data_IF_972747452395
#
_entry.id   IF_972747452395
#
_cell.length_a   1.000
_cell.length_b   1.000
_cell.length_c   1.000
_cell.angle_alpha   90.00
_cell.angle_beta   90.00
_cell.angle_gamma   90.00
#
_symmetry.space_group_name_H-M   'P 1'
#
loop_
_entity.id
_entity.type
_entity.pdbx_description
1 polymer ?
#
# COMPACT_ATOMS: atom_id res chain seq x y z
N UNK A 1 29.25 -23.39 17.52
CA UNK A 1 29.90 -22.83 16.35
C UNK A 1 29.84 -23.63 14.96
N UNK A 2 30.68 -24.66 14.46
CA UNK A 2 31.24 -25.71 13.45
C UNK A 2 29.47 -26.38 13.18
N UNK A 3 28.48 -26.86 13.65
CA UNK A 3 27.37 -27.58 12.95
C UNK A 3 26.29 -25.90 12.53
N UNK A 4 26.69 -25.02 13.23
CA UNK A 4 25.94 -23.59 12.48
C UNK A 4 26.33 -23.24 10.87
N UNK A 5 27.65 -23.47 11.52
CA UNK A 5 28.37 -22.81 9.87
C UNK A 5 28.00 -23.88 8.75
N UNK A 6 27.63 -25.48 9.12
CA UNK A 6 27.11 -26.30 8.26
C UNK A 6 25.53 -26.16 8.15
N UNK A 7 24.77 -25.32 8.11
CA UNK A 7 23.29 -25.16 7.73
C UNK A 7 22.96 -24.03 7.36
N UNK A 8 23.49 -22.77 7.73
CA UNK A 8 23.44 -21.19 6.37
C UNK A 8 23.94 -21.81 5.22
N UNK A 9 22.77 -21.31 4.66
CA UNK A 9 22.50 -21.81 3.24
C UNK A 9 22.61 -20.40 2.40
N UNK A 10 22.42 -19.18 3.49
CA UNK A 10 22.73 -17.87 2.47
C UNK A 10 22.97 -16.51 4.03
N UNK A 11 23.98 -16.05 3.93
CA UNK A 11 23.97 -14.80 4.73
C UNK A 11 24.33 -13.69 4.51
N UNK A 12 23.89 -12.37 4.67
CA UNK A 12 23.88 -11.32 4.51
C UNK A 12 25.84 -10.78 5.13
N UNK A 13 26.35 -9.87 3.93
CA UNK A 13 27.57 -9.16 4.24
C UNK A 13 27.34 -7.80 5.44
N UNK A 14 27.75 -7.55 6.35
CA UNK A 14 27.26 -6.29 7.28
C UNK A 14 26.70 -5.12 7.23
N UNK A 15 27.76 -4.59 5.38
CA UNK A 15 27.56 -3.43 5.02
C UNK A 15 26.29 -3.52 4.37
N UNK A 16 25.53 -4.68 3.83
CA UNK A 16 24.43 -4.77 3.56
C UNK A 16 23.15 -4.63 4.16
N UNK A 17 23.55 -5.68 5.60
CA UNK A 17 22.45 -5.30 6.47
C UNK A 17 22.18 -4.02 7.20
N UNK A 18 23.26 -3.19 7.38
CA UNK A 18 23.27 -1.89 7.72
C UNK A 18 22.28 -0.97 6.77
N UNK A 19 22.91 -1.21 5.63
CA UNK A 19 21.77 0.11 4.54
C UNK A 19 20.73 -0.39 4.60
N UNK A 20 20.14 -1.61 4.41
CA UNK A 20 18.88 -1.89 4.32
C UNK A 20 17.86 -1.58 5.89
N UNK A 21 18.85 -2.31 7.09
CA UNK A 21 18.35 -1.37 8.27
C UNK A 21 18.16 0.18 8.53
N UNK A 22 19.49 0.81 7.64
CA UNK A 22 19.35 2.58 7.98
C UNK A 22 18.29 3.03 7.20
N UNK A 23 17.89 2.06 6.00
CA UNK A 23 16.29 2.76 5.09
C UNK A 23 15.09 2.56 5.53
N UNK A 24 15.19 1.53 6.74
CA UNK A 24 14.06 1.06 7.35
C UNK A 24 13.74 1.69 8.49
N UNK A 25 14.99 2.32 8.99
CA UNK A 25 14.76 2.88 10.53
C UNK A 25 13.47 4.32 9.51
N UNK A 26 14.39 5.55 8.80
CA UNK A 26 14.08 6.28 7.93
C UNK A 26 12.70 6.68 7.47
N UNK A 27 12.59 5.03 7.08
CA UNK A 27 11.02 5.01 6.23
C UNK A 27 10.26 5.16 8.05
N UNK A 28 10.61 4.11 8.79
CA UNK A 28 9.62 3.95 10.20
C UNK A 28 9.59 5.51 11.45
N UNK A 29 10.78 6.15 11.40
CA UNK A 29 10.98 7.91 11.54
C UNK A 29 9.27 8.37 11.13
N UNK A 30 8.78 8.36 9.36
CA UNK A 30 7.34 8.83 8.72
C UNK A 30 6.17 8.04 9.35
N UNK A 31 6.67 6.62 9.62
CA UNK A 31 5.47 5.93 9.93
C UNK A 31 4.82 6.50 11.63
N UNK A 32 6.02 7.06 12.06
CA UNK A 32 5.60 6.95 13.91
C UNK A 32 5.19 8.64 13.75
N UNK A 33 6.06 9.35 13.30
CA UNK A 33 5.59 10.66 13.41
C UNK A 33 5.40 11.52 12.11
N UNK A 34 4.85 11.16 11.00
CA UNK A 34 4.49 11.76 9.69
C UNK A 34 3.37 10.69 8.93
N UNK A 35 2.47 9.80 9.75
CA UNK A 35 1.69 8.86 9.33
C UNK A 35 0.86 9.02 7.26
N UNK A 36 0.49 9.68 7.71
CA UNK A 36 -0.61 10.51 6.36
C UNK A 36 0.76 10.02 5.25
N UNK A 37 1.71 11.24 5.53
CA UNK A 37 3.17 11.28 4.18
C UNK A 37 3.65 9.73 4.12
N UNK A 38 3.69 8.59 5.09
CA UNK A 38 4.25 7.63 5.02
C UNK A 38 3.17 6.53 4.41
N UNK A 39 2.14 6.67 4.61
CA UNK A 39 0.62 5.78 3.82
C UNK A 39 0.45 5.98 2.22
N UNK A 40 0.44 7.67 2.33
CA UNK A 40 0.19 8.11 0.73
C UNK A 40 1.95 8.08 -0.08
N UNK A 41 2.68 7.75 0.42
CA UNK A 41 3.86 7.41 -0.28
C UNK A 41 4.15 5.76 -0.47
N UNK A 42 3.74 4.94 0.63
CA UNK A 42 3.38 3.52 0.17
C UNK A 42 2.95 3.17 -0.83
N UNK A 43 1.48 3.76 -0.68
CA UNK A 43 0.35 3.15 -1.42
C UNK A 43 0.55 3.78 -3.30
N UNK A 44 1.35 5.15 -3.27
CA UNK A 44 1.59 5.48 -4.19
C UNK A 44 2.52 4.82 -4.72
N UNK A 45 3.99 4.56 -4.34
CA UNK A 45 4.93 3.33 -4.70
C UNK A 45 5.20 2.23 -4.70
N UNK A 46 4.30 1.20 -4.02
CA UNK A 46 4.43 -0.37 -3.65
C UNK A 46 3.13 -0.37 -3.38
N UNK A 47 1.72 0.05 -3.80
CA UNK A 47 0.60 -0.69 -3.80
C UNK A 47 0.10 -0.79 -5.14
N UNK A 48 0.36 -2.24 -6.07
CA UNK A 48 -0.12 -2.70 -7.26
C UNK A 48 -1.33 -2.77 -7.25
N UNK A 49 -1.74 -3.46 -6.12
CA UNK A 49 -2.67 -4.18 -5.47
C UNK A 49 -3.60 -3.48 -4.95
N UNK A 50 -3.90 -2.49 -4.71
CA UNK A 50 -4.98 -1.76 -4.14
C UNK A 50 -6.12 -1.23 -4.72
N UNK A 51 -7.17 -1.72 -4.23
CA UNK A 51 -8.30 -1.75 -4.70
C UNK A 51 -9.25 -1.08 -4.01
N UNK A 52 -9.25 0.45 -4.33
CA UNK A 52 -10.10 1.77 -4.06
C UNK A 52 -11.60 1.35 -3.43
N UNK A 53 -12.52 0.52 -4.13
CA UNK A 53 -13.57 -0.14 -3.98
C UNK A 53 -13.77 -0.67 -2.78
N UNK A 54 -13.05 -1.47 -2.63
CA UNK A 54 -13.11 -2.60 -1.54
C UNK A 54 -12.26 -1.87 -0.20
N UNK A 55 -11.39 -0.97 0.07
CA UNK A 55 -10.70 -0.15 0.82
C UNK A 55 -11.28 0.97 1.49
N UNK A 56 -11.80 1.67 0.64
CA UNK A 56 -13.04 2.61 0.84
C UNK A 56 -14.30 2.79 1.71
N UNK A 57 -14.39 1.58 1.44
CA UNK A 57 -15.96 1.07 2.52
C UNK A 57 -15.25 0.82 3.62
N UNK A 58 -14.38 0.74 4.10
CA UNK A 58 -13.43 0.54 5.81
C UNK A 58 -13.34 -0.69 6.25
N UNK A 59 -13.01 -0.55 7.56
CA UNK A 59 -11.95 -1.74 8.30
C UNK A 59 -12.88 -2.64 8.33
N UNK A 60 -14.37 -2.47 8.48
CA UNK A 60 -15.40 -3.78 8.30
C UNK A 60 -14.92 -4.64 7.30
N UNK A 61 -14.65 -3.93 6.00
CA UNK A 61 -14.82 -4.59 4.77
C UNK A 61 -13.39 -5.62 4.51
N UNK A 62 -12.48 -4.47 5.09
CA UNK A 62 -10.79 -4.75 5.28
C UNK A 62 -10.71 -6.22 5.97
N UNK A 63 -11.45 -6.39 7.15
CA UNK A 63 -11.04 -7.22 7.97
C UNK A 63 -11.45 -8.69 7.05
N UNK A 64 -12.96 -8.43 6.48
CA UNK A 64 -13.22 -9.26 6.74
C UNK A 64 -13.28 -10.16 5.07
N UNK A 65 -12.21 -9.70 4.09
CA UNK A 65 -11.51 -9.33 2.90
C UNK A 65 -10.24 -10.00 3.85
N UNK A 66 -9.60 -9.94 4.34
CA UNK A 66 -8.28 -10.56 4.87
C UNK A 66 -8.81 -11.95 5.66
N UNK A 67 -9.92 -11.92 6.19
CA UNK A 67 -10.49 -13.27 7.16
C UNK A 67 -10.44 -14.31 6.04
N UNK A 68 -11.31 -14.16 4.84
CA UNK A 68 -11.43 -15.00 3.52
C UNK A 68 -9.90 -15.04 2.78
N UNK A 69 -9.00 -14.20 2.60
CA UNK A 69 -7.74 -14.65 2.17
C UNK A 69 -6.66 -15.29 3.40
N UNK A 70 -6.74 -15.34 4.63
CA UNK A 70 -5.88 -16.34 5.38
C UNK A 70 -6.07 -17.55 5.29
N UNK A 71 -7.72 -17.81 5.32
CA UNK A 71 -8.56 -19.10 5.47
C UNK A 71 -7.80 -19.73 4.41
N UNK A 72 -7.71 -19.41 3.05
CA UNK A 72 -7.41 -20.15 1.63
C UNK A 72 -5.84 -20.77 1.73
N UNK A 73 -4.77 -20.12 3.33
CA UNK A 73 -3.49 -20.99 3.33
C UNK A 73 -2.65 -20.96 2.45
N UNK A 74 -2.52 -22.34 1.87
CA UNK A 74 -1.13 -22.57 1.23
C UNK A 74 -1.80 -22.17 -0.08
N UNK A 75 -2.93 -21.75 -0.85
CA UNK A 75 -3.34 -21.86 -1.63
C UNK A 75 -3.62 -20.23 -2.12
N UNK A 76 -3.15 -19.74 -1.29
CA UNK A 76 -2.67 -17.95 -1.82
C UNK A 76 -1.90 -17.74 -3.01
N UNK A 77 -2.13 -16.84 -3.79
CA UNK A 77 -1.12 -16.92 -4.58
C UNK A 77 -0.37 -15.74 -4.88
N UNK A 78 0.59 -14.88 -5.41
CA UNK A 78 1.26 -14.16 -5.57
C UNK A 78 0.45 -12.72 -5.27
N UNK A 79 -0.53 -12.57 -5.88
CA UNK A 79 -1.30 -11.54 -6.29
C UNK A 79 -1.74 -11.13 -4.71
N UNK A 80 -2.48 -12.22 -4.18
CA UNK A 80 -3.23 -12.81 -3.16
C UNK A 80 -2.21 -12.23 -1.80
N UNK A 81 -1.09 -12.47 -1.88
CA UNK A 81 0.03 -11.53 -0.94
C UNK A 81 0.32 -10.44 -0.98
N UNK A 82 0.42 -9.63 -2.19
CA UNK A 82 0.00 -8.26 -2.41
C UNK A 82 -1.31 -7.65 -1.94
N UNK A 83 -2.02 -8.10 -2.03
CA UNK A 83 -3.13 -7.63 -1.78
C UNK A 83 -3.45 -7.67 -0.23
N UNK A 84 -3.16 -8.96 0.70
CA UNK A 84 -2.96 -8.88 1.98
C UNK A 84 -2.11 -8.06 2.30
N UNK A 85 -0.60 -7.62 2.00
CA UNK A 85 -0.17 -6.72 2.80
C UNK A 85 -0.85 -5.30 2.66
N UNK A 86 -1.33 -4.74 1.48
CA UNK A 86 -2.05 -3.51 0.98
C UNK A 86 -3.14 -3.67 2.16
N UNK A 87 -4.24 -4.45 2.47
CA UNK A 87 -5.37 -4.58 3.26
C UNK A 87 -4.80 -4.54 4.97
N UNK A 88 -3.31 -4.92 5.09
CA UNK A 88 -3.08 -4.64 6.06
C UNK A 88 -2.57 -3.19 7.01
N UNK A 89 -2.30 -2.88 5.89
CA UNK A 89 -1.91 -1.44 6.05
C UNK A 89 -2.79 -0.59 6.12
N UNK A 90 -4.07 -0.88 5.05
CA UNK A 90 -5.05 -0.16 4.91
C UNK A 90 -5.79 0.06 6.28
N UNK A 91 -5.77 -1.54 7.42
CA UNK A 91 -6.71 -1.81 8.07
C UNK A 91 -5.84 -0.78 9.25
N UNK A 92 -4.44 -0.86 9.45
CA UNK A 92 -3.71 -0.22 10.41
C UNK A 92 -3.86 1.07 10.21
N UNK A 93 -4.21 1.90 8.84
CA UNK A 93 -4.02 3.46 8.78
C UNK A 93 -5.08 3.64 9.47
N UNK A 94 -6.72 3.00 8.99
CA UNK A 94 -7.88 3.37 9.79
C UNK A 94 -8.35 2.75 11.36
N UNK A 95 -7.06 1.97 11.80
CA UNK A 95 -6.93 1.87 13.03
C UNK A 95 -6.12 2.95 14.29
N UNK A 96 -5.32 3.61 13.03
CA UNK A 96 -4.52 5.13 13.21
C UNK A 96 -5.42 6.14 13.27
N UNK A 97 -6.80 5.97 12.97
CA UNK A 97 -8.09 6.83 12.76
C UNK A 97 -7.42 8.44 11.45
N UNK A 98 -6.86 7.10 10.83
CA UNK A 98 -6.77 8.25 9.40
C UNK A 98 -7.80 7.31 8.49
N UNK A 99 -8.10 7.94 7.42
CA UNK A 99 -8.99 7.74 6.50
C UNK A 99 -8.60 7.63 5.31
N UNK A 100 -9.32 6.97 4.40
CA UNK A 100 -9.23 7.15 2.55
C UNK A 100 -10.50 8.21 2.83
N UNK A 101 -10.25 8.84 1.32
CA UNK A 101 -11.34 9.51 0.67
C UNK A 101 -11.91 8.51 -0.43
N UNK A 102 -12.83 9.06 -0.99
CA UNK A 102 -13.38 8.21 -2.30
C UNK A 102 -12.62 8.83 -3.53
N UNK A 103 -12.14 7.73 -4.72
CA UNK A 103 -11.90 8.13 -5.47
C UNK A 103 -12.58 9.56 -6.48
N UNK A 104 -11.98 10.95 -7.23
CA UNK A 104 -13.37 11.52 -7.32
C UNK A 104 -12.44 12.43 -8.34
N UNK A 105 -13.27 11.65 -9.74
CA UNK A 105 -12.94 12.21 -11.57
C UNK A 105 -12.00 13.50 -11.29
N UNK A 106 -12.60 14.51 -10.65
CA UNK A 106 -11.78 15.65 -10.85
C UNK A 106 -11.30 16.21 -10.12
N UNK A 107 -10.57 15.36 -8.85
CA UNK A 107 -10.01 15.79 -7.60
C UNK A 107 -9.00 14.80 -7.59
N UNK A 108 -9.19 13.68 -7.80
CA UNK A 108 -7.90 12.60 -7.91
C UNK A 108 -7.14 12.57 -9.22
N UNK A 109 -5.27 12.31 -8.44
CA UNK A 109 -4.50 12.15 -9.45
C UNK A 109 -4.84 11.04 -10.54
N UNK A 110 -3.95 11.22 -11.52
CA UNK A 110 -3.79 9.46 -12.23
C UNK A 110 -3.28 8.47 -11.70
N UNK A 111 -2.09 8.56 -10.86
CA UNK A 111 -1.75 7.24 -10.11
C UNK A 111 -1.06 8.19 -8.87
N UNK A 112 -1.15 8.75 -8.19
CA UNK A 112 -0.55 9.67 -6.88
C UNK A 112 -1.35 9.31 -5.88
N UNK A 113 -1.43 9.33 -4.80
CA UNK A 113 -2.18 9.60 -3.53
C UNK A 113 -1.69 10.57 -3.07
N UNK A 114 -2.88 11.26 -2.51
CA UNK A 114 -2.72 12.85 -2.06
C UNK A 114 -3.35 13.33 -0.74
N UNK A 115 -2.27 13.90 0.05
CA UNK A 115 -3.04 13.98 1.30
C UNK A 115 -4.09 15.18 0.90
N UNK A 116 -5.25 15.27 1.79
CA UNK A 116 -5.95 16.50 2.08
C UNK A 116 -6.64 16.56 3.75
N UNK A 117 -7.12 17.81 4.28
CA UNK A 117 -7.42 17.91 5.23
C UNK A 117 -8.67 16.57 5.84
N UNK A 118 -9.41 15.92 5.03
CA UNK A 118 -10.52 15.04 5.39
C UNK A 118 -10.01 13.53 5.81
N UNK A 119 -8.57 13.26 4.60
CA UNK A 119 -8.18 12.06 4.40
C UNK A 119 -6.94 12.28 3.34
N UNK A 120 -6.71 11.03 2.87
CA UNK A 120 -5.74 10.30 1.77
C UNK A 120 -6.54 9.98 0.71
N UNK A 121 -6.43 10.14 -0.44
CA UNK A 121 -7.22 10.43 -1.53
C UNK A 121 -6.83 9.67 -2.97
N UNK A 122 -7.38 8.25 -2.85
CA UNK A 122 -6.48 7.50 -4.05
C UNK A 122 -6.55 7.94 -5.46
N UNK A 123 -5.78 7.56 -6.29
CA UNK A 123 -5.77 8.12 -7.58
C UNK A 123 -6.76 7.38 -8.03
N UNK A 124 -6.97 7.47 -9.37
CA UNK A 124 -8.00 7.21 -10.74
C UNK A 124 -7.39 5.87 -11.04
N UNK A 125 -6.08 5.57 -10.72
CA UNK A 125 -5.32 3.89 -11.27
C UNK A 125 -6.18 3.16 -10.11
N UNK A 126 -6.47 3.67 -9.09
CA UNK A 126 -6.61 2.41 -7.74
C UNK A 126 -8.06 2.01 -7.90
N UNK A 127 -8.49 2.44 -8.80
CA UNK A 127 -9.72 1.43 -9.19
C UNK A 127 -9.55 0.19 -10.12
N UNK A 128 -10.35 -0.77 -9.64
CA UNK A 128 -10.40 -1.87 -10.35
C UNK A 128 -10.23 -2.24 -11.76
N UNK A 129 -9.78 -2.35 -12.68
CA UNK A 129 -9.50 -2.40 -14.37
C UNK A 129 -9.53 -0.94 -14.80
N UNK A 130 -9.02 0.17 -14.00
CA UNK A 130 -8.31 0.92 -14.41
C UNK A 130 -6.94 1.43 -14.51
N UNK A 131 -6.38 0.80 -15.81
CA UNK A 131 -4.57 0.91 -16.45
C UNK A 131 -4.31 2.12 -15.84
N UNK A 132 -2.76 2.66 -15.78
CA UNK A 132 -2.09 3.50 -16.21
C UNK A 132 -2.57 4.57 -16.69
N UNK A 133 -2.21 4.58 -18.36
CA UNK A 133 -2.47 5.34 -19.25
C UNK A 133 -3.64 5.67 -19.30
N UNK A 134 -5.18 4.81 -18.86
CA UNK A 134 -6.40 5.24 -18.99
C UNK A 134 -6.32 6.25 -17.73
N UNK A 135 -5.91 6.01 -16.43
CA UNK A 135 -6.00 7.45 -15.53
C UNK A 135 -5.36 8.56 -16.01
N UNK A 136 -4.34 8.68 -16.45
CA UNK A 136 -3.74 9.76 -17.08
C UNK A 136 -4.58 10.45 -18.21
N UNK A 137 -4.79 9.92 -19.22
CA UNK A 137 -6.09 10.16 -20.34
C UNK A 137 -7.17 10.77 -19.37
N UNK A 138 -7.83 10.39 -18.44
CA UNK A 138 -9.03 10.49 -17.48
C UNK A 138 -8.53 11.93 -17.15
N UNK A 139 -7.00 12.37 -16.57
CA UNK A 139 -7.02 13.50 -15.58
C UNK A 139 -6.44 14.57 -17.03
N UNK A 140 -6.07 14.17 -18.07
CA UNK A 140 -5.93 14.99 -19.13
C UNK A 140 -6.88 15.48 -19.95
N UNK A 141 -8.32 14.71 -19.85
CA UNK A 141 -9.55 15.05 -20.55
C UNK A 141 -9.94 16.07 -19.64
N UNK A 142 -9.56 15.94 -18.16
CA UNK A 142 -10.53 17.09 -17.45
C UNK A 142 -9.83 18.11 -17.71
N UNK A 143 -8.52 18.71 -17.92
CA UNK A 143 -8.41 19.71 -18.21
C UNK A 143 -8.73 20.70 -19.74
N UNK A 144 -9.06 19.79 -20.52
CA UNK A 144 -9.78 20.19 -21.79
C UNK A 144 -11.46 20.59 -22.07
N UNK A 145 -11.93 20.38 -20.83
CA UNK A 145 -13.37 20.09 -20.28
C UNK A 145 -14.30 19.17 -20.32
#
# INVERSE_FOLDING_TARGET
YIESCKRIKYMFPKGHAVAYVMMAVRIAYFKVYYPEAYYATYFTVRADDFDADLICKGPGAIKAKLDELYELGNKITAKDKGLITVLELSYELYARKLNFLKVDIYISEATKFTIEKEGIRPPIRALEGVGENAAKRIVEARKQG
#
